data_IF_400203492476
#
_entry.id   IF_400203492476
#
_cell.length_a   1.000
_cell.length_b   1.000
_cell.length_c   1.000
_cell.angle_alpha   90.00
_cell.angle_beta   90.00
_cell.angle_gamma   90.00
#
_symmetry.space_group_name_H-M   'P 1'
#
loop_
_entity.id
_entity.type
_entity.pdbx_description
1 polymer ?
#
# COMPACT_ATOMS: atom_id res chain seq x y z
N UNK A 1 1.33 -19.77 -24.15
CA UNK A 1 1.64 -18.28 -24.61
C UNK A 1 2.68 -17.83 -25.68
N UNK A 2 2.08 -17.92 -27.13
CA UNK A 2 2.65 -17.50 -28.86
C UNK A 2 2.83 -16.22 -28.74
N UNK A 3 3.57 -15.05 -29.08
CA UNK A 3 4.28 -14.11 -29.18
C UNK A 3 3.65 -14.07 -30.69
N UNK A 4 3.00 -13.01 -31.22
CA UNK A 4 2.43 -12.36 -32.63
C UNK A 4 4.22 -11.67 -32.82
N UNK A 5 4.28 -12.27 -33.96
CA UNK A 5 5.57 -11.88 -34.77
C UNK A 5 5.47 -10.59 -35.91
N UNK A 6 3.65 -10.61 -36.83
CA UNK A 6 3.55 -9.82 -37.55
C UNK A 6 3.88 -8.35 -36.69
N UNK A 7 3.97 -7.20 -37.97
CA UNK A 7 4.28 -5.98 -38.27
C UNK A 7 2.72 -5.39 -37.50
N UNK A 8 1.26 -6.33 -37.51
CA UNK A 8 0.29 -5.54 -37.21
C UNK A 8 -0.28 -6.15 -35.99
N UNK A 9 0.03 -6.28 -34.94
CA UNK A 9 -0.40 -6.93 -33.43
C UNK A 9 -2.39 -6.97 -34.08
N UNK A 10 -2.43 -8.28 -33.75
CA UNK A 10 -3.84 -8.46 -33.57
C UNK A 10 -4.43 -8.37 -32.39
N UNK A 11 -5.64 -7.82 -32.28
CA UNK A 11 -6.68 -7.83 -31.06
C UNK A 11 -7.83 -8.30 -31.11
N UNK A 12 -8.34 -9.15 -30.30
CA UNK A 12 -9.72 -10.27 -30.05
C UNK A 12 -9.68 -11.56 -30.54
N UNK A 13 -10.58 -12.30 -30.60
CA UNK A 13 -10.63 -13.93 -30.52
C UNK A 13 -10.89 -14.17 -31.85
N UNK A 14 -10.38 -15.12 -32.61
CA UNK A 14 -10.03 -15.73 -34.12
C UNK A 14 -10.17 -16.93 -33.51
N UNK A 15 -10.94 -17.95 -34.69
CA UNK A 15 -11.08 -19.40 -34.71
C UNK A 15 -10.10 -20.38 -33.34
N UNK A 16 -10.80 -19.87 -32.15
CA UNK A 16 -10.79 -20.26 -31.19
C UNK A 16 -9.12 -19.89 -30.45
N UNK A 17 -8.40 -18.70 -30.63
CA UNK A 17 -7.35 -17.92 -31.05
C UNK A 17 -7.76 -17.02 -29.82
N UNK A 18 -7.39 -16.35 -28.86
CA UNK A 18 -6.99 -15.17 -28.26
C UNK A 18 -6.55 -14.17 -28.07
N UNK A 19 -6.13 -13.06 -29.07
CA UNK A 19 -5.23 -12.07 -29.07
C UNK A 19 -5.50 -11.46 -28.30
N UNK A 20 -4.44 -10.45 -27.79
CA UNK A 20 -4.18 -9.45 -26.88
C UNK A 20 -3.20 -8.88 -26.98
N UNK A 21 -2.58 -7.31 -26.20
CA UNK A 21 -1.39 -6.99 -25.56
C UNK A 21 -1.40 -7.11 -24.13
N UNK A 22 0.33 -7.56 -24.04
CA UNK A 22 0.23 -7.88 -22.38
C UNK A 22 1.52 -6.95 -22.22
N UNK A 23 2.04 -5.90 -21.28
CA UNK A 23 2.54 -5.08 -21.13
C UNK A 23 3.42 -4.74 -22.44
N UNK A 24 2.60 -4.14 -23.52
CA UNK A 24 3.35 -3.39 -24.62
C UNK A 24 3.56 -4.76 -25.86
N UNK A 25 3.45 -6.46 -25.26
CA UNK A 25 3.92 -7.13 -25.95
C UNK A 25 2.49 -7.72 -26.96
N UNK A 26 2.05 -7.92 -27.58
CA UNK A 26 1.57 -8.76 -28.77
C UNK A 26 2.05 -10.02 -28.26
N UNK A 27 0.90 -11.00 -28.26
CA UNK A 27 0.32 -12.39 -27.65
C UNK A 27 -0.46 -12.77 -27.87
N UNK A 28 -0.60 -14.45 -28.07
CA UNK A 28 -1.69 -15.14 -28.86
C UNK A 28 -1.68 -16.27 -27.18
N UNK A 29 -3.41 -16.65 -27.43
CA UNK A 29 -3.48 -17.79 -26.73
C UNK A 29 -4.92 -18.40 -26.91
N UNK A 30 -4.82 -19.68 -26.93
CA UNK A 30 -6.32 -20.72 -27.19
C UNK A 30 -7.51 -19.97 -26.65
N UNK A 31 -8.39 -19.30 -26.66
CA UNK A 31 -9.64 -18.81 -26.23
C UNK A 31 -10.36 -20.48 -25.49
N UNK A 32 -11.32 -20.35 -24.72
CA UNK A 32 -11.61 -20.96 -24.36
C UNK A 32 -11.04 -22.14 -23.31
N UNK A 33 -9.50 -22.32 -23.08
CA UNK A 33 -8.99 -22.89 -22.23
C UNK A 33 -9.12 -22.54 -20.97
N UNK A 34 -9.23 -23.60 -19.58
CA UNK A 34 -9.67 -23.17 -18.12
C UNK A 34 -10.50 -23.33 -17.50
N UNK A 35 -11.14 -23.20 -16.41
CA UNK A 35 -11.96 -23.66 -15.35
C UNK A 35 -13.14 -22.75 -15.95
N UNK A 36 -14.22 -23.31 -16.41
CA UNK A 36 -15.45 -22.51 -16.49
C UNK A 36 -16.19 -22.05 -15.04
N UNK A 37 -17.05 -21.05 -14.60
CA UNK A 37 -17.41 -20.66 -13.42
C UNK A 37 -18.39 -21.41 -12.70
N UNK A 38 -18.78 -22.42 -14.05
CA UNK A 38 -20.02 -23.89 -13.49
C UNK A 38 -18.86 -24.47 -13.10
N UNK A 39 -17.54 -24.96 -13.67
CA UNK A 39 -16.86 -26.20 -13.20
C UNK A 39 -16.46 -25.75 -11.73
N UNK A 40 -15.73 -24.76 -11.63
CA UNK A 40 -15.62 -23.85 -10.40
C UNK A 40 -16.55 -23.99 -9.51
N UNK A 41 -17.34 -23.71 -9.64
CA UNK A 41 -18.91 -23.74 -8.53
C UNK A 41 -19.61 -25.12 -8.26
N UNK A 42 -19.24 -26.18 -8.94
CA UNK A 42 -19.83 -27.46 -9.34
C UNK A 42 -19.25 -28.42 -8.86
N UNK A 43 -17.90 -28.84 -8.96
CA UNK A 43 -16.97 -29.96 -9.32
C UNK A 43 -16.46 -29.89 -7.95
N UNK A 44 -16.09 -30.97 -7.37
CA UNK A 44 -15.52 -31.49 -6.38
C UNK A 44 -14.46 -31.36 -6.37
N UNK A 45 -13.74 -31.64 -7.58
CA UNK A 45 -12.22 -31.63 -8.25
C UNK A 45 -11.51 -29.85 -8.35
N UNK A 46 -12.62 -28.76 -8.14
CA UNK A 46 -12.36 -27.35 -7.78
C UNK A 46 -12.37 -26.44 -6.30
N UNK A 47 -12.16 -27.74 -5.54
CA UNK A 47 -12.26 -27.01 -3.89
C UNK A 47 -11.19 -25.92 -3.84
N UNK A 48 -10.05 -26.59 -4.06
CA UNK A 48 -8.80 -25.86 -3.65
C UNK A 48 -8.89 -24.19 -4.61
N UNK A 49 -9.26 -24.33 -6.05
CA UNK A 49 -10.03 -22.99 -6.16
C UNK A 49 -10.76 -22.44 -5.99
N UNK A 50 -11.75 -23.07 -5.44
CA UNK A 50 -12.77 -22.05 -4.51
C UNK A 50 -11.99 -21.65 -3.34
N UNK A 51 -11.56 -22.17 -2.63
CA UNK A 51 -10.51 -21.42 -1.30
C UNK A 51 -9.74 -20.43 -1.73
N UNK A 52 -9.18 -20.40 -3.02
CA UNK A 52 -7.84 -19.81 -2.97
C UNK A 52 -9.03 -18.47 -4.01
N UNK A 53 -10.33 -18.59 -4.07
CA UNK A 53 -10.76 -17.46 -5.01
C UNK A 53 -11.57 -16.51 -3.63
N UNK A 54 -12.16 -17.41 -2.58
CA UNK A 54 -12.25 -16.91 -1.32
C UNK A 54 -11.47 -15.99 -0.46
N UNK A 55 -10.10 -16.40 -0.10
CA UNK A 55 -9.14 -15.73 0.29
C UNK A 55 -8.94 -14.42 -0.26
N UNK A 56 -8.37 -14.83 -1.97
CA UNK A 56 -7.98 -13.68 -2.54
C UNK A 56 -9.12 -12.38 -2.86
N UNK A 57 -9.81 -12.84 -2.80
CA UNK A 57 -11.33 -12.20 -2.40
C UNK A 57 -11.20 -11.09 -1.40
N UNK A 58 -11.21 -12.04 -0.06
CA UNK A 58 -11.43 -11.33 1.22
C UNK A 58 -10.12 -10.18 1.18
N UNK A 59 -8.80 -10.85 0.80
CA UNK A 59 -7.47 -9.70 0.71
C UNK A 59 -7.73 -8.60 -0.33
N UNK A 60 -7.99 -8.44 -1.43
CA UNK A 60 -8.18 -7.73 -2.51
C UNK A 60 -9.20 -7.21 -1.66
N UNK A 61 -10.63 -7.14 -1.01
CA UNK A 61 -11.59 -6.01 -0.19
C UNK A 61 -10.96 -5.37 0.63
N UNK A 62 -9.53 -6.01 1.65
CA UNK A 62 -9.02 -5.32 2.73
C UNK A 62 -8.23 -4.26 2.05
N UNK A 63 -7.40 -5.03 1.17
CA UNK A 63 -6.43 -4.22 0.61
C UNK A 63 -6.80 -2.89 -0.69
N UNK A 64 -8.02 -3.09 -1.06
CA UNK A 64 -8.96 -1.49 -1.48
C UNK A 64 -9.11 -0.97 -0.52
N UNK A 65 -9.41 -1.26 0.87
CA UNK A 65 -10.16 -0.53 1.70
C UNK A 65 -9.11 0.43 1.94
N UNK A 66 -7.80 -0.38 2.89
CA UNK A 66 -6.73 0.28 3.49
C UNK A 66 -5.83 1.43 2.63
N UNK A 67 -5.76 0.94 0.94
CA UNK A 67 -4.93 1.80 0.07
C UNK A 67 -5.86 2.85 -0.34
N UNK A 68 -7.46 2.65 -0.31
CA UNK A 68 -8.23 3.77 -0.75
C UNK A 68 -8.59 5.25 0.65
N UNK A 69 -8.35 4.61 1.53
CA UNK A 69 -8.37 5.74 3.02
C UNK A 69 -6.95 6.28 3.09
N UNK A 70 -5.93 5.32 2.22
CA UNK A 70 -4.47 6.46 2.33
C UNK A 70 -4.66 7.72 0.66
N UNK A 71 -5.72 7.39 0.23
CA UNK A 71 -5.78 8.51 -0.70
C UNK A 71 -5.21 9.90 -0.68
N UNK A 72 -5.28 10.58 0.72
CA UNK A 72 -5.01 12.09 1.14
C UNK A 72 -3.49 11.78 0.52
N UNK A 73 -2.24 11.18 1.09
CA UNK A 73 -1.38 10.97 1.02
C UNK A 73 -0.48 10.49 -0.40
N UNK A 74 -1.21 9.38 -1.05
CA UNK A 74 -0.84 8.64 -2.05
C UNK A 74 -1.35 9.20 -3.17
N UNK A 75 -2.57 10.03 -3.64
CA UNK A 75 -3.11 10.72 -4.23
C UNK A 75 -3.37 9.84 -5.69
N UNK A 76 -3.73 10.54 -6.72
CA UNK A 76 -4.19 9.99 -8.13
C UNK A 76 -2.97 8.63 -8.61
N UNK A 77 -1.87 8.93 -8.45
CA UNK A 77 -0.95 7.93 -8.86
C UNK A 77 -1.46 6.41 -9.36
N UNK A 78 -1.34 5.89 -10.61
CA UNK A 78 -1.10 4.76 -11.27
C UNK A 78 0.41 4.06 -10.86
N UNK A 79 0.12 3.32 -9.72
CA UNK A 79 1.15 2.72 -9.47
C UNK A 79 0.91 1.10 -9.33
N UNK A 80 0.97 0.46 -10.82
CA UNK A 80 0.94 -1.29 -10.89
C UNK A 80 1.83 -2.12 -9.90
N UNK A 81 3.06 -1.85 -9.64
CA UNK A 81 3.80 -2.42 -9.15
C UNK A 81 3.26 -2.68 -7.67
N UNK A 82 3.09 -1.29 -6.88
CA UNK A 82 2.47 -1.20 -5.86
C UNK A 82 0.82 -2.05 -5.35
N UNK A 83 0.52 -2.09 -6.67
CA UNK A 83 -1.06 -2.57 -6.33
C UNK A 83 -0.43 -4.30 -6.37
N UNK A 84 0.89 -5.22 -7.20
CA UNK A 84 1.11 -6.16 -6.54
C UNK A 84 1.52 -6.87 -5.41
N UNK A 85 2.41 -5.53 -5.32
CA UNK A 85 3.12 -5.60 -3.66
C UNK A 85 2.47 -5.61 -2.45
N UNK A 86 1.12 -4.57 -2.85
CA UNK A 86 0.22 -4.62 -1.38
C UNK A 86 -0.65 -5.99 -1.91
N UNK A 87 -1.24 -7.05 -2.68
CA UNK A 87 -2.02 -8.00 -3.10
C UNK A 87 -0.49 -9.09 -2.11
N UNK A 88 0.42 -9.10 -2.61
CA UNK A 88 1.14 -10.07 -1.55
C UNK A 88 1.42 -9.97 -0.31
N UNK A 89 1.16 -8.71 -0.23
CA UNK A 89 1.82 -8.23 1.89
C UNK A 89 0.30 -8.73 2.05
N UNK A 90 -0.95 -8.53 1.41
CA UNK A 90 -2.08 -8.95 2.45
C UNK A 90 -2.64 -10.68 2.30
N UNK A 91 -1.98 -10.86 1.24
CA UNK A 91 -2.30 -12.57 1.19
C UNK A 91 -1.13 -12.84 2.34
N UNK A 92 0.33 -12.32 2.42
CA UNK A 92 1.58 -13.16 3.31
C UNK A 92 0.65 -13.15 4.77
N UNK A 93 0.06 -11.59 5.24
CA UNK A 93 -0.42 -11.60 6.73
C UNK A 93 -1.88 -12.29 6.45
N UNK A 94 -2.53 -12.59 6.02
CA UNK A 94 -3.89 -13.87 5.94
C UNK A 94 -3.31 -14.71 6.43
N UNK A 95 -2.16 -15.44 5.45
CA UNK A 95 -1.47 -16.53 6.13
C UNK A 95 -1.04 -16.53 7.35
N UNK A 96 -0.60 -15.96 8.20
CA UNK A 96 0.01 -16.20 9.48
C UNK A 96 -1.71 -15.94 9.73
N UNK A 97 -2.71 -15.79 9.77
CA UNK A 97 -4.07 -16.81 10.73
C UNK A 97 -4.03 -18.35 10.69
N UNK A 98 -3.54 -18.52 11.81
CA UNK A 98 -3.52 -19.99 12.35
C UNK A 98 -4.92 -20.88 12.96
N UNK A 99 -5.67 -19.61 12.90
CA UNK A 99 -7.19 -20.40 13.52
C UNK A 99 -8.06 -21.03 12.75
N UNK A 100 -8.16 -20.50 11.47
CA UNK A 100 -8.94 -20.88 10.25
C UNK A 100 -8.73 -21.59 9.30
N UNK A 101 -9.48 -22.13 8.94
CA UNK A 101 -9.41 -23.55 8.12
C UNK A 101 -8.88 -22.60 6.66
N UNK A 102 -8.22 -23.61 5.77
CA UNK A 102 -8.01 -22.95 4.50
C UNK A 102 -9.62 -22.81 3.84
N UNK A 103 -9.28 -21.75 2.61
CA UNK A 103 -11.01 -21.16 2.22
C UNK A 103 -11.16 -20.05 3.32
N UNK A 104 -11.12 -19.81 4.37
CA UNK A 104 -11.69 -18.76 5.47
C UNK A 104 -10.54 -17.93 6.29
N UNK A 105 -9.56 -18.15 6.00
CA UNK A 105 -8.71 -17.38 6.52
C UNK A 105 -9.00 -15.81 6.34
N UNK A 106 -8.61 -15.00 7.32
CA UNK A 106 -8.85 -13.85 7.17
C UNK A 106 -7.74 -12.88 7.82
N UNK A 107 -7.46 -11.53 7.00
CA UNK A 107 -6.56 -10.84 7.42
C UNK A 107 -6.52 -10.18 8.91
N UNK A 108 -7.64 -10.01 9.65
CA UNK A 108 -7.64 -9.49 10.54
C UNK A 108 -7.04 -10.68 11.65
N UNK A 109 -7.06 -11.63 11.50
CA UNK A 109 -7.19 -12.35 12.41
C UNK A 109 -5.56 -13.04 12.10
N UNK A 110 -4.85 -12.71 11.07
CA UNK A 110 -3.34 -12.49 10.90
C UNK A 110 -2.58 -11.62 11.67
N UNK A 111 -3.71 -10.02 11.63
CA UNK A 111 -2.99 -8.94 12.52
C UNK A 111 -2.92 -9.17 14.00
N UNK A 112 -3.65 -10.14 14.16
CA UNK A 112 -3.37 -10.16 15.67
C UNK A 112 -2.23 -11.19 15.99
N UNK A 113 -2.14 -11.56 15.37
CA UNK A 113 0.08 -12.20 15.62
C UNK A 113 0.93 -10.80 15.35
N UNK A 114 1.81 -11.56 15.98
CA UNK A 114 2.79 -10.86 15.67
C UNK A 114 3.67 -11.01 14.22
N UNK A 115 4.13 -11.73 13.40
CA UNK A 115 4.27 -12.06 12.24
C UNK A 115 3.34 -11.54 11.35
N UNK A 116 2.09 -11.32 11.67
CA UNK A 116 1.61 -10.46 10.59
C UNK A 116 1.35 -8.72 10.79
N UNK A 117 1.53 -8.44 12.25
CA UNK A 117 2.05 -7.28 12.47
C UNK A 117 3.37 -6.80 11.55
N UNK A 118 4.71 -7.56 11.78
CA UNK A 118 5.77 -7.27 11.64
C UNK A 118 5.87 -7.18 9.70
N UNK A 119 4.84 -8.11 9.31
CA UNK A 119 4.90 -7.87 7.73
C UNK A 119 4.49 -6.82 7.24
N UNK A 120 3.62 -6.01 8.12
CA UNK A 120 3.32 -4.89 7.67
C UNK A 120 4.10 -3.94 8.10
N UNK A 121 4.61 -3.68 9.18
CA UNK A 121 5.64 -2.90 9.59
C UNK A 121 6.87 -3.09 8.66
N UNK A 122 7.50 -1.36 8.77
CA UNK A 122 8.24 -1.09 7.35
C UNK A 122 7.99 -1.56 5.81
N UNK A 123 6.68 -1.52 5.60
CA UNK A 123 5.87 -1.58 4.12
C UNK A 123 6.11 -0.08 3.72
N UNK A 124 6.97 -0.31 2.55
CA UNK A 124 6.95 1.28 1.68
C UNK A 124 6.25 1.32 0.51
N UNK A 125 5.53 1.98 0.25
CA UNK A 125 4.01 2.53 -0.81
C UNK A 125 5.12 2.86 -1.81
N UNK A 126 6.30 3.77 -2.01
CA UNK A 126 7.25 4.68 -2.93
C UNK A 126 8.54 3.83 -2.84
N UNK A 127 9.12 4.01 -3.73
CA UNK A 127 10.67 3.85 -3.86
C UNK A 127 11.73 4.19 -3.48
N UNK A 128 10.93 5.64 -2.94
CA UNK A 128 12.11 6.47 -1.85
C UNK A 128 11.77 6.56 -0.72
N UNK A 129 12.48 6.17 0.36
CA UNK A 129 12.08 5.99 1.69
C UNK A 129 13.07 7.28 2.72
N UNK A 130 12.60 7.80 3.60
CA UNK A 130 13.03 8.65 4.80
C UNK A 130 14.22 7.24 5.68
N UNK A 131 15.46 7.72 5.92
CA UNK A 131 16.03 7.45 6.97
C UNK A 131 14.96 7.37 7.94
N UNK A 132 14.25 6.50 8.89
CA UNK A 132 13.84 6.30 10.16
C UNK A 132 14.81 5.59 11.37
N UNK A 133 16.00 5.45 11.02
CA UNK A 133 16.66 5.08 12.46
C UNK A 133 17.12 5.64 13.64
N UNK A 134 16.18 7.28 13.53
CA UNK A 134 16.20 7.64 14.82
C UNK A 134 14.78 8.62 15.44
N UNK A 135 14.35 7.15 14.52
CA UNK A 135 12.03 7.42 14.76
C UNK A 135 12.04 6.27 15.37
N UNK A 136 10.83 6.54 15.92
CA UNK A 136 10.15 5.38 17.08
C UNK A 136 8.61 5.88 16.80
N UNK A 137 7.76 4.97 16.72
CA UNK A 137 6.64 5.00 17.09
C UNK A 137 5.69 4.40 18.34
N UNK A 138 5.38 5.61 19.23
CA UNK A 138 4.70 5.04 20.25
C UNK A 138 2.87 4.18 19.96
N UNK A 139 2.66 3.51 19.86
CA UNK A 139 0.86 3.22 19.87
C UNK A 139 0.49 3.68 20.89
N UNK A 140 0.88 3.80 22.21
CA UNK A 140 -0.25 4.55 23.17
C UNK A 140 -0.82 5.62 22.86
N UNK A 141 0.23 6.93 22.67
CA UNK A 141 0.08 8.14 22.37
C UNK A 141 0.05 8.30 20.88
N UNK A 142 0.12 7.89 20.17
CA UNK A 142 0.06 7.67 18.21
C UNK A 142 0.66 8.48 18.44
N UNK A 143 1.21 8.73 18.25
CA UNK A 143 2.86 10.12 18.34
C UNK A 143 4.49 9.23 17.25
N UNK A 144 4.63 9.89 16.51
CA UNK A 144 6.02 9.59 15.86
C UNK A 144 7.40 10.57 16.25
N UNK A 145 8.02 10.01 16.95
CA UNK A 145 9.15 10.79 17.46
C UNK A 145 10.26 10.50 16.60
N UNK A 146 11.20 11.77 15.83
CA UNK A 146 12.57 11.53 15.40
C UNK A 146 12.87 12.34 16.81
N UNK A 147 14.38 11.64 17.39
CA UNK A 147 14.90 11.94 18.23
C UNK A 147 15.40 13.10 17.98
N UNK A 148 16.11 12.97 17.47
CA UNK A 148 17.01 14.08 16.37
C UNK A 148 17.24 13.63 14.60
N UNK A 149 16.19 14.78 13.70
CA UNK A 149 16.10 15.21 12.43
C UNK A 149 16.93 15.80 11.93
N UNK A 150 18.20 15.24 10.87
CA UNK A 150 18.86 16.13 10.11
C UNK A 150 18.68 16.41 8.70
N UNK A 151 17.93 17.21 8.53
CA UNK A 151 17.73 17.62 7.24
C UNK A 151 18.63 16.99 6.18
N UNK A 152 19.64 18.16 6.25
CA UNK A 152 21.17 18.07 5.83
C UNK A 152 21.67 16.56 5.00
N UNK A 153 21.47 15.58 5.31
CA UNK A 153 21.84 14.00 5.52
C UNK A 153 21.22 13.63 4.16
N UNK A 154 19.84 14.32 3.92
CA UNK A 154 18.75 13.71 3.17
C UNK A 154 19.36 14.11 1.64
N UNK A 155 19.20 13.34 0.82
CA UNK A 155 18.74 13.87 -0.77
C UNK A 155 17.77 14.20 -0.90
N UNK A 156 17.68 15.80 -0.92
CA UNK A 156 16.28 16.44 -1.57
C UNK A 156 16.24 16.19 -3.10
N UNK A 157 14.85 16.32 -3.54
CA UNK A 157 15.05 16.94 -5.19
C UNK A 157 15.43 17.72 -5.10
N UNK A 158 15.62 17.91 -6.74
CA UNK A 158 16.83 19.54 -7.09
C UNK A 158 15.25 20.19 -7.34
N UNK A 159 15.32 21.38 -6.47
CA UNK A 159 14.19 22.37 -6.75
C UNK A 159 13.46 22.60 -5.24
N UNK A 160 13.95 21.35 -4.66
CA UNK A 160 13.07 21.06 -3.45
C UNK A 160 14.02 22.35 -2.03
N UNK A 161 13.22 23.28 -1.51
CA UNK A 161 13.84 24.01 -0.57
C UNK A 161 13.02 23.52 0.96
N UNK A 162 12.02 22.57 1.34
CA UNK A 162 11.47 22.02 2.22
C UNK A 162 11.30 20.77 2.08
N UNK A 163 11.12 20.04 3.20
CA UNK A 163 10.57 18.35 3.38
C UNK A 163 9.40 18.85 4.47
N UNK A 164 8.14 18.43 3.97
CA UNK A 164 7.27 18.12 5.18
C UNK A 164 6.55 16.83 5.06
N UNK A 165 6.86 16.91 6.71
CA UNK A 165 6.40 15.45 7.26
C UNK A 165 5.27 15.18 8.06
N UNK A 166 4.35 14.38 7.88
CA UNK A 166 2.88 13.86 8.79
C UNK A 166 2.71 12.62 8.92
N UNK A 167 2.27 12.62 10.19
CA UNK A 167 1.83 11.04 10.36
C UNK A 167 0.35 10.81 10.10
N UNK A 168 0.12 9.85 9.30
CA UNK A 168 -0.95 9.33 9.64
C UNK A 168 -1.76 7.47 10.54
N UNK A 169 -2.60 7.94 10.91
CA UNK A 169 -3.18 6.71 11.77
C UNK A 169 -4.57 5.90 11.29
N UNK A 170 -4.04 5.06 9.88
CA UNK A 170 -5.28 4.41 9.45
C UNK A 170 -6.01 3.18 10.52
N UNK A 171 -7.17 3.76 10.96
CA UNK A 171 -8.06 3.02 11.64
C UNK A 171 -8.99 1.87 10.38
N UNK A 172 -8.64 0.63 10.75
CA UNK A 172 -8.78 -0.15 9.82
C UNK A 172 -10.09 -1.35 10.48
N UNK A 173 -11.18 -1.01 10.04
CA UNK A 173 -12.18 -2.31 11.21
C UNK A 173 -12.99 -3.03 9.84
N UNK A 174 -12.20 -3.99 9.93
CA UNK A 174 -12.71 -5.26 9.61
C UNK A 174 -14.15 -6.17 9.88
N UNK A 175 -14.57 -5.43 10.65
CA UNK A 175 -16.12 -6.32 10.93
C UNK A 175 -17.23 -5.46 9.81
N UNK A 176 -17.24 -3.65 10.03
CA UNK A 176 -17.96 -3.12 9.44
C UNK A 176 -17.32 -2.61 7.93
N UNK A 177 -15.86 -3.29 7.85
CA UNK A 177 -15.52 -2.84 6.17
C UNK A 177 -15.22 -1.66 6.24
N UNK A 178 -14.55 -1.07 7.10
CA UNK A 178 -14.40 0.37 6.81
C UNK A 178 -12.78 0.68 7.52
N UNK A 179 -12.29 2.15 6.36
CA UNK A 179 -11.28 2.37 7.27
C UNK A 179 -11.37 4.13 6.92
N UNK A 180 -10.34 4.54 7.88
CA UNK A 180 -10.70 5.92 8.58
C UNK A 180 -9.46 6.20 8.51
N UNK A 181 -8.72 7.49 8.08
CA UNK A 181 -7.51 7.86 8.41
C UNK A 181 -7.45 9.11 9.18
N UNK A 182 -6.62 9.49 9.80
CA UNK A 182 -6.63 10.14 10.84
C UNK A 182 -5.00 11.16 10.87
N UNK A 183 -4.87 12.08 10.77
CA UNK A 183 -3.39 12.68 10.38
C UNK A 183 -3.08 13.54 10.96
N UNK A 184 -1.72 13.50 11.82
CA UNK A 184 -1.27 15.21 12.66
C UNK A 184 -1.04 16.20 11.72
N UNK A 185 -0.87 17.47 12.26
CA UNK A 185 -0.42 18.79 11.56
C UNK A 185 1.15 18.26 10.79
N UNK A 186 0.73 18.93 9.95
CA UNK A 186 2.50 19.16 8.70
C UNK A 186 3.58 19.46 9.74
N UNK A 187 4.19 19.28 9.53
CA UNK A 187 5.89 19.64 9.92
C UNK A 187 6.67 20.04 9.06
N UNK A 188 7.61 21.16 8.67
CA UNK A 188 8.23 21.58 7.48
C UNK A 188 9.41 21.65 8.27
N UNK A 189 10.48 21.25 7.62
CA UNK A 189 11.83 21.54 8.13
C UNK A 189 12.45 21.97 6.78
N UNK A 190 13.50 22.71 6.37
CA UNK A 190 13.62 23.59 6.06
C UNK A 190 15.20 22.81 5.00
N UNK A 191 15.79 22.47 3.92
CA UNK A 191 16.67 22.12 3.55
C UNK A 191 18.37 22.08 4.03
N UNK A 192 18.26 22.84 4.77
CA UNK A 192 19.39 23.36 5.01
C UNK A 192 19.31 23.66 6.74
N UNK A 193 17.94 23.11 7.28
CA UNK A 193 17.82 23.49 8.81
C UNK A 193 18.98 22.84 9.75
N UNK A 194 19.13 22.99 10.83
CA UNK A 194 20.09 22.16 11.93
C UNK A 194 18.89 21.00 12.59
N UNK A 195 19.91 20.19 12.86
CA UNK A 195 19.68 19.03 13.09
C UNK A 195 18.01 19.17 14.52
N UNK A 196 17.45 18.74 14.49
CA UNK A 196 15.97 18.83 15.59
C UNK A 196 15.48 17.54 16.11
N UNK A 197 14.63 18.07 17.30
CA UNK A 197 13.64 16.77 17.54
C UNK A 197 12.44 17.28 16.89
N UNK A 198 11.61 16.01 16.52
CA UNK A 198 10.79 15.87 15.78
C UNK A 198 9.72 15.40 16.69
N UNK A 199 8.46 15.50 16.45
CA UNK A 199 7.10 14.69 16.95
C UNK A 199 5.94 15.03 16.43
N UNK A 200 5.59 13.78 15.75
CA UNK A 200 4.39 13.83 15.02
C UNK A 200 3.13 12.98 16.03
N UNK A 201 1.90 13.80 16.47
CA UNK A 201 1.17 13.27 16.89
C UNK A 201 -0.29 13.24 16.16
N UNK A 202 -0.99 12.32 16.73
CA UNK A 202 -2.07 12.08 15.50
C UNK A 202 -3.43 12.04 16.36
N UNK A 203 -4.34 12.89 16.83
CA UNK A 203 -5.81 12.59 17.54
C UNK A 203 -6.98 11.62 16.73
N UNK A 204 -6.77 10.14 17.23
CA UNK A 204 -7.63 9.43 17.13
C UNK A 204 -9.02 9.26 18.02
N UNK A 205 -10.04 9.35 18.48
CA UNK A 205 -11.88 9.26 18.77
C UNK A 205 -11.48 8.00 19.77
N UNK A 206 -11.76 8.01 21.26
CA UNK A 206 -11.40 7.02 21.84
C UNK A 206 -12.48 5.89 21.58
N UNK A 207 -13.59 5.95 20.95
CA UNK A 207 -14.48 5.30 20.06
C UNK A 207 -14.28 4.14 18.87
N UNK A 208 -12.87 5.21 18.35
CA UNK A 208 -12.23 4.24 16.93
C UNK A 208 -11.94 3.00 17.51
N UNK A 209 -13.20 1.82 16.70
CA UNK A 209 -12.70 0.42 16.62
C UNK A 209 -12.13 0.28 15.55
N UNK A 210 -10.83 -0.99 15.71
CA UNK A 210 -10.12 -1.63 14.80
C UNK A 210 -8.44 -1.66 15.04
N UNK A 211 -7.94 -2.34 13.56
CA UNK A 211 -6.33 -2.32 13.95
C UNK A 211 -5.86 -0.53 13.49
N UNK A 212 -4.97 -0.36 14.59
CA UNK A 212 -4.47 1.11 13.91
C UNK A 212 -3.18 1.19 12.81
N UNK A 213 -3.17 1.58 12.10
CA UNK A 213 -1.28 1.22 11.15
C UNK A 213 -1.08 2.38 11.48
N UNK A 214 0.04 3.37 11.56
CA UNK A 214 0.87 4.12 11.69
C UNK A 214 1.30 4.27 9.85
N UNK A 215 1.47 5.41 9.39
CA UNK A 215 2.18 5.72 8.44
C UNK A 215 2.85 7.23 8.30
N UNK A 216 4.10 6.75 7.98
CA UNK A 216 4.82 8.31 7.98
C UNK A 216 4.17 8.59 6.42
N UNK A 217 3.99 9.77 6.20
CA UNK A 217 3.96 10.27 5.05
C UNK A 217 5.31 11.78 4.81
N UNK A 218 5.79 11.73 4.14
CA UNK A 218 6.88 13.03 4.01
C UNK A 218 6.59 13.41 2.21
N UNK A 219 7.13 14.50 1.84
CA UNK A 219 6.95 15.50 1.34
C UNK A 219 7.90 16.53 0.69
N UNK A 220 8.36 16.46 -0.51
CA UNK A 220 9.25 17.95 -0.50
C UNK A 220 8.15 19.37 -1.27
N UNK A 221 8.59 20.11 -0.73
CA UNK A 221 8.15 21.20 -1.23
C UNK A 221 9.10 22.23 -1.85
N UNK A 222 8.77 22.88 -2.75
CA UNK A 222 9.38 24.62 -3.06
C UNK A 222 8.98 25.73 -2.65
N UNK A 223 9.72 26.08 -2.18
CA UNK A 223 9.44 27.40 -1.44
C UNK A 223 9.15 28.43 -2.44
N UNK A 224 7.97 29.39 -2.95
CA UNK A 224 8.13 30.36 -4.15
C UNK A 224 7.72 31.87 -3.38
N UNK A 225 7.92 32.48 -2.83
CA UNK A 225 7.28 33.73 -2.42
C UNK A 225 6.29 33.92 -1.30
N UNK A 226 7.10 32.66 -0.39
CA UNK A 226 6.18 32.11 0.92
C UNK A 226 4.73 31.46 0.61
N UNK A 227 5.11 30.77 -0.80
CA UNK A 227 3.57 29.67 -1.30
C UNK A 227 4.47 28.50 -1.19
N UNK A 228 3.91 26.84 -0.92
CA UNK A 228 4.48 26.29 -0.53
C UNK A 228 3.68 24.84 -1.97
N UNK A 229 5.04 24.72 -2.69
CA UNK A 229 4.62 23.28 -4.14
C UNK A 229 4.74 22.25 -3.66
N UNK A 230 4.10 21.47 -3.89
CA UNK A 230 4.33 19.67 -3.92
C UNK A 230 4.63 19.47 -5.31
N UNK A 231 5.94 18.35 -5.10
CA UNK A 231 6.46 17.82 -6.24
C UNK A 231 5.60 16.70 -7.03
N UNK A 232 5.16 17.01 -8.14
CA UNK A 232 4.19 15.83 -8.48
C UNK A 232 4.78 14.69 -9.44
N UNK A 233 6.00 14.13 -9.35
CA UNK A 233 7.32 13.44 -9.66
C UNK A 233 7.13 12.48 -8.48
N UNK A 234 6.48 11.15 -9.10
CA UNK A 234 7.26 9.49 -7.92
C UNK A 234 8.19 9.80 -6.61
N UNK A 235 9.36 10.84 -7.45
CA UNK A 235 10.60 10.67 -6.01
C UNK A 235 10.04 11.79 -5.62
N UNK A 236 9.16 13.13 -5.43
CA UNK A 236 8.72 14.03 -4.33
C UNK A 236 8.15 13.71 -3.59
N UNK A 237 7.79 12.64 -3.12
CA UNK A 237 7.33 12.22 -2.20
C UNK A 237 7.61 10.66 -1.71
N UNK A 238 6.78 10.41 -0.04
CA UNK A 238 7.10 9.06 0.18
C UNK A 238 6.26 8.92 1.50
N UNK A 239 5.78 7.35 1.31
CA UNK A 239 4.70 6.64 2.76
C UNK A 239 4.67 5.42 3.10
N UNK A 240 5.21 4.90 4.32
CA UNK A 240 5.76 3.94 4.78
C UNK A 240 5.16 3.36 6.20
N UNK A 241 4.58 2.49 6.21
CA UNK A 241 4.51 2.27 7.49
C UNK A 241 5.33 1.97 8.72
N UNK A 242 4.84 2.86 9.76
CA UNK A 242 5.85 2.95 10.68
C UNK A 242 5.65 2.09 12.12
N UNK A 243 4.10 1.15 11.87
CA UNK A 243 3.60 0.82 13.26
C UNK A 243 2.13 0.23 13.07
N UNK A 244 2.03 -0.81 14.19
CA UNK A 244 0.74 -1.80 13.61
C UNK A 244 0.20 -1.69 15.15
#
# INVERSE_FOLDING_TARGET
MAKQVGIIPLVGTIDGVNFYMRKGKAVARKAGGGFTGKAIKNSTNMERVRENNSEFGHCSRVKKLFKDSLFPFLGKQRNEELQGRLMQLFISIKNADLVSKRGQRQVGLGLQHADGKSLLTGFCFTSFNLPTENGFYDAATTTYTFTEFAPKSLKFVTGATHLELQLGVVVLDLEAMKATLFSSDAVRVLKNGAPQAISLTTAIPNDASGYKIAVLHYRYLQDVNGAFYGFQEQKGFGLMVVGV
#
